data_IF_111711371969
#
_entry.id   IF_111711371969
#
_cell.length_a   1.000
_cell.length_b   1.000
_cell.length_c   1.000
_cell.angle_alpha   90.00
_cell.angle_beta   90.00
_cell.angle_gamma   90.00
#
_symmetry.space_group_name_H-M   'P 1'
#
loop_
_entity.id
_entity.type
_entity.pdbx_description
1 polymer ?
#
# COMPACT_ATOMS: atom_id res chain seq x y z
N UNK A 1 1.11 -4.69 -24.09
CA UNK A 1 -0.35 -4.85 -24.13
C UNK A 1 -0.59 -4.97 -22.12
N UNK A 2 -1.98 -4.15 -22.27
CA UNK A 2 -1.90 -4.27 -20.59
C UNK A 2 -2.48 -5.20 -19.89
N UNK A 3 -2.07 -5.95 -19.07
CA UNK A 3 -2.20 -7.64 -18.46
C UNK A 3 -3.81 -7.40 -18.48
N UNK A 4 -4.37 -8.60 -18.46
CA UNK A 4 -5.96 -8.26 -18.19
C UNK A 4 -5.68 -8.92 -16.21
N UNK A 5 -7.00 -8.79 -15.89
CA UNK A 5 -6.73 -9.36 -14.11
C UNK A 5 -6.76 -10.59 -14.24
N UNK A 6 -7.25 -11.06 -15.07
CA UNK A 6 -7.17 -13.01 -15.42
C UNK A 6 -5.60 -13.36 -15.45
N UNK A 7 -5.08 -12.55 -16.20
CA UNK A 7 -3.45 -13.11 -16.39
C UNK A 7 -2.51 -12.89 -15.03
N UNK A 8 -3.23 -12.02 -14.27
CA UNK A 8 -2.37 -11.17 -13.31
C UNK A 8 -1.41 -12.91 -12.44
N UNK A 9 0.08 -12.78 -12.34
CA UNK A 9 0.43 -13.52 -11.98
C UNK A 9 0.70 -13.77 -10.70
N UNK A 10 0.63 -14.75 -9.25
CA UNK A 10 0.29 -14.58 -8.18
C UNK A 10 1.85 -13.64 -7.58
N UNK A 11 3.01 -14.18 -8.49
CA UNK A 11 3.90 -13.28 -7.93
C UNK A 11 3.86 -11.74 -8.31
N UNK A 12 3.70 -11.13 -9.28
CA UNK A 12 3.45 -10.18 -9.53
C UNK A 12 2.74 -9.38 -9.21
N UNK A 13 1.25 -10.26 -8.07
CA UNK A 13 0.39 -9.75 -7.14
C UNK A 13 1.44 -9.55 -5.74
N UNK A 14 1.84 -10.67 -5.16
CA UNK A 14 2.62 -11.03 -4.28
C UNK A 14 3.89 -9.47 -4.38
N UNK A 15 4.49 -9.55 -5.10
CA UNK A 15 5.65 -8.14 -4.95
C UNK A 15 4.96 -6.94 -5.10
N UNK A 16 3.82 -6.59 -5.97
CA UNK A 16 3.11 -5.29 -5.54
C UNK A 16 2.72 -5.46 -4.45
N UNK A 17 2.27 -6.26 -3.27
CA UNK A 17 1.92 -6.05 -2.00
C UNK A 17 2.44 -6.18 -0.83
N UNK A 18 4.12 -6.79 -1.22
CA UNK A 18 4.72 -6.73 -0.14
C UNK A 18 5.52 -5.84 -0.16
N UNK A 19 5.53 -5.10 -1.63
CA UNK A 19 5.92 -3.49 -1.49
C UNK A 19 5.38 -2.32 -1.18
N UNK A 20 4.07 -2.30 -1.70
CA UNK A 20 3.10 -1.21 -1.49
C UNK A 20 2.70 -1.28 -0.33
N UNK A 21 2.21 -1.99 0.47
CA UNK A 21 1.27 -2.39 1.16
C UNK A 21 1.90 -2.76 2.29
N UNK A 22 2.20 -3.92 2.46
CA UNK A 22 3.35 -4.62 3.60
C UNK A 22 4.65 -3.76 4.00
N UNK A 23 5.07 -3.47 2.84
CA UNK A 23 6.55 -2.38 4.01
C UNK A 23 6.42 -1.16 4.21
N UNK A 24 5.16 -0.72 3.70
CA UNK A 24 4.60 0.58 4.30
C UNK A 24 3.87 0.67 6.06
N UNK A 25 3.35 -0.67 5.76
CA UNK A 25 2.61 -0.87 7.38
C UNK A 25 4.00 -1.51 8.16
N UNK A 26 4.94 -2.11 7.91
CA UNK A 26 6.08 -2.48 8.52
C UNK A 26 7.24 -1.59 9.17
N UNK A 27 7.19 -0.86 7.89
CA UNK A 27 8.04 0.89 8.04
C UNK A 27 7.40 1.75 9.67
N UNK A 28 6.36 2.19 9.20
CA UNK A 28 5.18 2.62 10.19
C UNK A 28 4.80 2.28 11.37
N UNK A 29 4.71 0.83 11.64
CA UNK A 29 4.94 0.12 12.95
C UNK A 29 6.34 0.41 13.64
N UNK A 30 7.02 0.28 12.74
CA UNK A 30 8.87 0.45 13.62
C UNK A 30 8.69 1.65 13.73
N UNK A 31 8.25 2.50 13.25
CA UNK A 31 9.23 3.73 13.80
C UNK A 31 7.74 3.94 14.82
N UNK A 32 6.84 3.68 14.74
CA UNK A 32 5.77 4.21 15.80
C UNK A 32 5.80 3.11 17.13
N UNK A 33 6.45 1.97 16.78
CA UNK A 33 7.02 1.67 18.40
C UNK A 33 7.85 2.42 18.74
N UNK A 34 8.75 2.95 18.23
CA UNK A 34 10.28 3.29 18.73
C UNK A 34 9.97 4.68 19.46
N UNK A 35 8.95 5.45 18.66
CA UNK A 35 8.48 7.10 19.18
C UNK A 35 7.98 6.84 20.51
N UNK A 36 7.02 5.84 20.61
CA UNK A 36 6.18 5.65 21.64
C UNK A 36 7.13 4.65 23.29
N UNK A 37 7.90 4.21 22.53
CA UNK A 37 8.83 3.40 23.99
C UNK A 37 9.45 4.91 24.13
N UNK A 38 9.87 5.60 23.00
CA UNK A 38 10.96 6.58 23.89
C UNK A 38 10.13 8.09 24.17
N UNK A 39 8.89 7.39 24.33
CA UNK A 39 8.04 9.14 25.10
C UNK A 39 8.00 10.10 23.85
N UNK A 40 8.69 10.19 22.66
CA UNK A 40 8.35 11.19 21.68
C UNK A 40 7.33 11.24 21.00
N UNK A 41 7.08 12.35 20.02
CA UNK A 41 5.77 13.03 19.21
C UNK A 41 6.76 12.49 18.10
N UNK A 42 5.70 12.22 16.68
CA UNK A 42 6.13 12.05 15.79
C UNK A 42 4.59 11.90 14.55
N UNK A 43 5.14 11.88 13.25
CA UNK A 43 3.98 11.80 12.10
C UNK A 43 4.46 10.54 11.09
N UNK A 44 4.12 9.71 10.68
CA UNK A 44 3.74 8.74 9.33
C UNK A 44 3.19 9.69 8.18
N UNK A 45 3.73 9.53 7.30
CA UNK A 45 2.90 10.22 5.93
C UNK A 45 3.12 9.57 5.28
N UNK A 46 2.10 8.86 4.68
CA UNK A 46 2.25 7.22 3.89
C UNK A 46 1.35 8.02 2.75
N UNK A 47 2.50 7.52 1.63
CA UNK A 47 1.82 8.05 0.18
C UNK A 47 0.74 6.67 -1.02
N UNK A 48 -0.01 7.49 -1.13
CA UNK A 48 -1.27 6.62 -1.53
C UNK A 48 -1.11 7.17 -2.94
N UNK A 49 -2.23 6.75 -3.80
CA UNK A 49 -2.59 6.97 -5.21
C UNK A 49 -3.64 7.51 -5.18
N UNK A 50 -4.33 8.65 -6.06
CA UNK A 50 -5.99 8.18 -7.07
C UNK A 50 -6.24 7.19 -7.11
N UNK A 51 -5.93 6.19 -7.69
CA UNK A 51 -6.07 4.70 -8.11
C UNK A 51 -6.25 3.72 -7.02
N UNK A 52 -5.99 4.25 -6.12
CA UNK A 52 -6.82 3.30 -4.58
C UNK A 52 -8.07 3.81 -3.82
N UNK A 53 -8.51 5.19 -4.84
CA UNK A 53 -9.96 5.75 -4.86
C UNK A 53 -10.76 5.21 -5.59
N UNK A 54 -12.25 5.74 -4.76
CA UNK A 54 -13.45 5.07 -5.98
C UNK A 54 -13.07 6.20 -7.08
N UNK A 55 -11.99 6.49 -8.09
CA UNK A 55 -12.15 6.74 -9.72
C UNK A 55 -11.75 5.92 -10.56
N UNK A 56 -12.28 4.98 -10.98
CA UNK A 56 -11.99 3.36 -11.52
C UNK A 56 -10.71 3.16 -11.46
N UNK A 57 -10.56 1.93 -12.26
CA UNK A 57 -9.31 0.92 -11.61
C UNK A 57 -8.61 0.91 -13.47
N UNK A 58 -7.65 1.77 -13.58
CA UNK A 58 -6.97 1.60 -14.82
C UNK A 58 -6.28 0.17 -15.07
N UNK A 59 -6.44 -0.28 -16.61
CA UNK A 59 -6.41 -1.91 -17.04
C UNK A 59 -5.08 -2.34 -16.29
N UNK A 60 -5.16 -3.41 -16.07
CA UNK A 60 -3.80 -4.01 -15.15
C UNK A 60 -3.51 -3.35 -14.06
N UNK A 61 -3.67 -2.40 -13.67
CA UNK A 61 -3.60 -2.21 -12.51
C UNK A 61 -4.19 -2.79 -11.14
N UNK A 62 -4.93 -3.98 -11.01
CA UNK A 62 -5.58 -4.47 -10.14
C UNK A 62 -4.73 -4.37 -8.88
N UNK A 63 -3.64 -5.37 -8.89
CA UNK A 63 -3.08 -5.34 -7.46
C UNK A 63 -2.59 -3.79 -7.63
N UNK A 64 -1.70 -2.76 -8.09
CA UNK A 64 -1.66 -1.77 -7.63
C UNK A 64 -2.79 -1.18 -7.12
N UNK A 65 -3.94 -1.11 -7.12
CA UNK A 65 -4.95 -0.10 -6.72
C UNK A 65 -5.11 -0.67 -5.58
N UNK A 66 -5.79 -1.91 -5.40
CA UNK A 66 -5.90 -2.60 -3.94
C UNK A 66 -4.66 -1.52 -2.89
N UNK A 67 -3.50 -2.24 -3.71
CA UNK A 67 -2.44 -1.86 -2.57
C UNK A 67 -2.68 -0.65 -1.89
N UNK A 68 -2.75 0.39 -2.80
CA UNK A 68 -3.09 1.76 -2.14
C UNK A 68 -4.19 2.33 -1.53
N UNK A 69 -4.89 1.63 -1.91
CA UNK A 69 -6.72 1.37 -1.02
C UNK A 69 -6.21 0.40 0.05
N UNK A 70 -5.60 0.03 0.01
CA UNK A 70 -4.90 -0.19 1.51
C UNK A 70 -4.13 0.69 2.20
N UNK A 71 -3.28 1.51 1.66
CA UNK A 71 -2.69 2.18 2.18
C UNK A 71 -3.38 3.51 2.76
N UNK A 72 -4.70 3.62 2.07
CA UNK A 72 -5.21 4.45 2.47
C UNK A 72 -6.41 4.12 3.85
N UNK A 73 -6.26 2.91 3.82
CA UNK A 73 -7.14 2.44 4.78
C UNK A 73 -6.62 2.33 6.05
N UNK A 74 -4.83 2.13 5.84
CA UNK A 74 -3.90 1.94 7.19
C UNK A 74 -3.60 3.31 7.46
N UNK A 75 -4.34 4.65 6.96
CA UNK A 75 -3.44 5.47 7.31
C UNK A 75 -5.05 6.56 7.72
N UNK A 76 -6.44 6.27 8.49
CA UNK A 76 -7.07 6.51 8.60
C UNK A 76 -7.20 5.89 10.43
#
# INVERSE_FOLDING_TARGET
TVSNSLELREQEWVQTMDTNLKGTWLVSRSFCRRICDSKLKGSVVNISSIGGLNRGLLPGGLAYGISKTGVNFMTK
#
